data_IF_462463057900
#
_entry.id   IF_462463057900
#
_cell.length_a   1.000
_cell.length_b   1.000
_cell.length_c   1.000
_cell.angle_alpha   90.00
_cell.angle_beta   90.00
_cell.angle_gamma   90.00
#
_symmetry.space_group_name_H-M   'P 1'
#
loop_
_entity.id
_entity.type
_entity.pdbx_description
1 polymer ?
#
# COMPACT_ATOMS: atom_id res chain seq x y z
N UNK A 1 -6.93 31.37 -32.67
CA UNK A 1 -7.24 31.82 -31.56
C UNK A 1 -6.69 30.54 -30.17
N UNK A 2 -5.64 30.55 -30.25
CA UNK A 2 -4.57 29.11 -29.59
C UNK A 2 -3.94 29.83 -28.61
N UNK A 3 -5.18 29.58 -27.07
CA UNK A 3 -4.79 29.86 -25.87
C UNK A 3 -4.41 28.49 -25.38
N UNK A 4 -2.86 28.37 -25.08
CA UNK A 4 -1.98 27.49 -24.85
C UNK A 4 -2.24 27.94 -23.55
N UNK A 5 -2.98 27.09 -22.42
CA UNK A 5 -3.27 26.84 -21.37
C UNK A 5 -1.73 26.24 -20.97
N UNK A 6 -0.84 26.89 -20.08
CA UNK A 6 0.44 26.80 -19.94
C UNK A 6 -0.25 25.88 -18.57
N UNK A 7 0.23 24.59 -18.35
CA UNK A 7 0.06 23.37 -16.95
C UNK A 7 1.12 24.17 -15.95
N UNK A 8 0.36 25.11 -14.87
CA UNK A 8 1.68 25.81 -14.06
C UNK A 8 1.65 24.49 -13.19
N UNK A 9 3.02 24.04 -13.35
CA UNK A 9 3.83 23.02 -12.49
C UNK A 9 3.94 23.34 -10.85
N UNK A 10 3.08 23.17 -10.40
CA UNK A 10 3.56 23.66 -8.83
C UNK A 10 4.67 23.09 -8.07
N UNK A 11 5.87 23.81 -8.11
CA UNK A 11 6.73 23.14 -7.08
C UNK A 11 6.72 22.49 -5.68
N UNK A 12 6.74 21.35 -5.99
CA UNK A 12 6.33 20.30 -4.42
C UNK A 12 8.05 21.04 -3.68
N UNK A 13 7.10 21.45 -3.01
CA UNK A 13 8.28 21.98 -1.77
C UNK A 13 8.40 20.53 -0.50
N UNK A 14 9.03 20.69 0.23
CA UNK A 14 9.75 19.54 0.75
C UNK A 14 8.29 19.74 2.23
N UNK A 15 7.93 20.46 2.53
CA UNK A 15 7.06 20.48 3.44
C UNK A 15 5.39 19.76 2.61
N UNK A 16 5.48 19.97 1.35
CA UNK A 16 4.28 19.68 0.70
C UNK A 16 4.23 17.94 1.09
N UNK A 17 5.70 17.13 0.49
CA UNK A 17 5.88 15.99 0.88
C UNK A 17 6.08 15.48 2.13
N UNK A 18 6.33 16.41 3.46
CA UNK A 18 6.34 15.72 4.48
C UNK A 18 4.72 15.76 5.00
N UNK A 19 3.69 16.62 4.61
CA UNK A 19 2.35 17.12 4.78
C UNK A 19 1.88 16.04 4.00
N UNK A 20 2.16 15.26 3.36
CA UNK A 20 1.02 14.52 2.49
C UNK A 20 1.42 13.23 3.64
N UNK A 21 2.88 12.57 3.60
CA UNK A 21 3.13 11.94 4.16
C UNK A 21 2.74 10.91 5.92
N UNK A 22 2.50 12.17 6.64
CA UNK A 22 1.59 12.70 7.78
C UNK A 22 0.66 12.46 7.73
N UNK A 23 -0.10 13.21 6.20
CA UNK A 23 -1.87 13.20 6.11
C UNK A 23 -2.74 12.13 6.90
N UNK A 24 -3.90 12.45 7.33
CA UNK A 24 -4.35 11.21 7.72
C UNK A 24 -4.94 10.24 6.63
N UNK A 25 -4.82 10.91 5.56
CA UNK A 25 -5.23 10.17 4.76
C UNK A 25 -4.23 8.82 4.22
N UNK A 26 -2.72 9.47 4.09
CA UNK A 26 -1.54 8.37 4.25
C UNK A 26 -1.83 7.44 5.09
N UNK A 27 -1.87 7.97 6.52
CA UNK A 27 -2.41 7.20 7.80
C UNK A 27 -3.26 6.19 6.92
N UNK A 28 -4.26 6.31 6.84
CA UNK A 28 -5.36 5.53 6.18
C UNK A 28 -5.27 4.76 5.49
N UNK A 29 -4.83 4.79 4.29
CA UNK A 29 -3.84 4.09 3.45
C UNK A 29 -3.18 2.99 4.20
N UNK A 30 -2.19 3.45 4.84
CA UNK A 30 -1.42 2.25 5.35
C UNK A 30 -2.26 1.64 5.91
N UNK A 31 -2.72 1.91 6.85
CA UNK A 31 -4.22 1.08 8.15
C UNK A 31 -4.86 -0.01 7.00
N UNK A 32 -5.16 0.55 6.09
CA UNK A 32 -5.78 -0.26 5.29
C UNK A 32 -5.20 -1.32 4.13
N UNK A 33 -3.81 -1.24 3.88
CA UNK A 33 -3.06 -1.83 3.54
C UNK A 33 -2.65 -2.91 4.37
N UNK A 34 -2.64 -2.85 5.75
CA UNK A 34 -2.24 -3.56 6.67
C UNK A 34 -3.23 -4.36 7.13
N UNK A 35 -4.32 -3.98 7.16
CA UNK A 35 -5.71 -4.83 7.26
C UNK A 35 -5.59 -5.45 6.29
N UNK A 36 -5.29 -5.58 4.65
CA UNK A 36 -5.71 -6.46 3.78
C UNK A 36 -4.61 -7.39 4.05
N UNK A 37 -3.27 -7.03 4.22
CA UNK A 37 -2.17 -7.94 4.78
C UNK A 37 -2.52 -8.87 6.02
N UNK A 38 -3.14 -8.82 7.20
CA UNK A 38 -3.71 -9.22 8.29
C UNK A 38 -4.24 -9.85 7.88
N UNK A 39 -5.58 -9.83 6.96
CA UNK A 39 -6.69 -10.42 6.55
C UNK A 39 -5.97 -11.74 5.52
N UNK A 40 -5.04 -11.48 4.57
CA UNK A 40 -4.30 -12.35 3.70
C UNK A 40 -3.82 -13.48 4.14
N UNK A 41 -3.36 -13.23 5.61
CA UNK A 41 -2.33 -14.04 6.10
C UNK A 41 -3.33 -14.76 7.04
N UNK A 42 -4.46 -14.27 7.73
CA UNK A 42 -5.41 -15.49 8.18
C UNK A 42 -6.09 -16.29 7.22
N UNK A 43 -6.22 -15.51 6.01
CA UNK A 43 -7.31 -16.38 5.35
C UNK A 43 -6.52 -17.84 5.02
N UNK A 44 -5.11 -17.81 4.30
CA UNK A 44 -4.16 -18.48 3.45
C UNK A 44 -2.88 -19.23 4.53
N UNK A 45 -2.69 -18.88 5.60
CA UNK A 45 -1.43 -19.22 5.88
C UNK A 45 -2.13 -20.38 7.17
N UNK A 46 -3.32 -20.66 7.10
CA UNK A 46 -3.98 -21.19 8.17
C UNK A 46 -3.40 -21.40 9.70
N UNK A 47 -3.12 -22.46 9.76
CA UNK A 47 -2.40 -23.21 11.19
C UNK A 47 -1.18 -22.08 11.37
N UNK A 48 -0.44 -21.61 10.42
CA UNK A 48 0.87 -20.96 11.04
C UNK A 48 0.71 -19.41 11.21
N UNK A 49 -0.79 -18.94 10.59
CA UNK A 49 -1.08 -17.35 10.57
C UNK A 49 -1.17 -16.86 12.44
N UNK A 50 -1.03 -17.29 13.11
CA UNK A 50 -1.01 -17.03 14.60
C UNK A 50 0.83 -16.55 14.65
N UNK A 51 1.85 -17.49 13.89
CA UNK A 51 3.32 -16.93 14.03
C UNK A 51 3.48 -15.36 13.19
N UNK A 52 2.61 -15.11 12.25
CA UNK A 52 3.07 -13.51 11.85
C UNK A 52 2.64 -12.55 12.45
N UNK A 53 1.73 -13.16 13.83
CA UNK A 53 1.36 -11.98 14.55
C UNK A 53 2.62 -11.54 15.83
N UNK A 54 2.53 -9.96 16.19
CA UNK A 54 2.82 -10.06 17.54
C UNK A 54 2.13 -10.31 18.91
N UNK A 55 2.56 -9.97 19.89
CA UNK A 55 1.35 -10.30 21.14
C UNK A 55 0.42 -8.70 20.61
N UNK A 56 0.53 -8.06 20.10
CA UNK A 56 -0.15 -6.88 20.34
C UNK A 56 -1.44 -6.97 19.01
N UNK A 57 -0.91 -8.22 18.07
CA UNK A 57 -1.94 -8.73 17.12
C UNK A 57 -1.27 -7.62 15.48
N UNK A 58 -0.23 -7.15 16.03
CA UNK A 58 0.46 -6.51 14.37
C UNK A 58 1.50 -7.40 14.26
N UNK A 59 1.25 -7.21 12.76
CA UNK A 59 2.24 -8.31 12.36
C UNK A 59 3.81 -7.75 12.06
N UNK A 60 4.07 -9.09 12.68
CA UNK A 60 5.13 -9.55 12.90
C UNK A 60 6.62 -9.33 11.69
N UNK A 61 7.15 -8.38 12.00
CA UNK A 61 8.11 -7.77 10.79
C UNK A 61 9.41 -9.01 10.89
N UNK A 62 9.46 -9.78 11.62
CA UNK A 62 10.79 -10.81 11.35
C UNK A 62 10.44 -11.89 11.18
N UNK A 63 8.75 -12.10 10.91
CA UNK A 63 8.21 -13.70 10.49
C UNK A 63 7.66 -13.11 8.82
N UNK A 64 7.26 -11.63 8.92
CA UNK A 64 6.80 -11.04 7.67
C UNK A 64 7.41 -11.16 6.44
N UNK A 65 8.35 -11.42 5.95
CA UNK A 65 9.76 -11.67 5.14
C UNK A 65 9.41 -10.94 4.10
N UNK A 66 9.61 -10.32 2.98
CA UNK A 66 9.52 -9.93 1.85
C UNK A 66 8.80 -10.97 0.59
N UNK A 67 9.26 -12.60 0.68
CA UNK A 67 8.40 -13.17 -0.14
C UNK A 67 7.35 -13.01 0.35
N UNK A 68 6.90 -13.31 1.69
CA UNK A 68 5.04 -12.94 1.51
C UNK A 68 4.24 -11.92 1.64
N UNK A 69 5.35 -11.22 1.12
CA UNK A 69 4.82 -9.76 1.03
C UNK A 69 4.91 -10.00 -0.75
N UNK A 70 5.37 -10.00 -1.73
CA UNK A 70 5.56 -10.62 -2.65
C UNK A 70 4.42 -11.80 -3.17
N UNK A 71 4.17 -12.18 -2.13
CA UNK A 71 2.77 -13.25 -2.20
C UNK A 71 1.75 -12.92 -2.06
N UNK A 72 1.36 -11.62 -0.64
CA UNK A 72 0.29 -11.20 -0.85
C UNK A 72 0.04 -10.36 -2.21
N UNK A 73 1.64 -9.69 -3.12
CA UNK A 73 1.04 -8.89 -3.93
C UNK A 73 0.73 -9.53 -5.41
N UNK A 74 1.25 -10.82 -5.24
CA UNK A 74 0.77 -11.41 -6.61
C UNK A 74 -0.64 -12.29 -6.18
N UNK A 75 -1.36 -12.32 -5.33
CA UNK A 75 -2.98 -12.82 -5.00
C UNK A 75 -3.56 -11.55 -5.02
N UNK A 76 -3.40 -10.26 -4.94
CA UNK A 76 -3.88 -8.89 -4.62
C UNK A 76 -4.08 -9.08 -6.41
N UNK A 77 -2.92 -9.01 -7.48
CA UNK A 77 -2.94 -8.84 -8.76
C UNK A 77 -4.06 -9.91 -9.28
N UNK A 78 -4.06 -11.11 -8.64
CA UNK A 78 -5.17 -11.83 -9.42
C UNK A 78 -6.56 -11.66 -9.25
N UNK A 79 -6.90 -10.53 -8.02
CA UNK A 79 -7.96 -10.37 -7.74
C UNK A 79 -8.03 -8.68 -8.39
N UNK A 80 -7.36 -7.95 -8.60
CA UNK A 80 -7.65 -6.41 -9.51
C UNK A 80 -7.34 -6.79 -10.91
N UNK A 81 -8.84 -6.98 -11.26
CA UNK A 81 -8.41 -5.85 -12.86
C UNK A 81 -7.71 -4.93 -13.58
N UNK A 82 -7.17 -4.86 -14.41
CA UNK A 82 -5.98 -4.22 -15.07
C UNK A 82 -6.30 -2.55 -14.33
N UNK A 83 -7.29 -2.20 -14.31
CA UNK A 83 -7.67 -1.01 -13.68
C UNK A 83 -6.35 -0.27 -12.84
N UNK A 84 -5.85 -1.27 -11.74
CA UNK A 84 -4.95 -0.85 -10.50
C UNK A 84 -3.64 -0.10 -11.03
N UNK A 85 -3.24 -0.94 -11.99
CA UNK A 85 -1.71 -0.65 -12.77
C UNK A 85 -1.33 0.23 -13.30
N UNK A 86 -2.59 1.03 -14.17
CA UNK A 86 -2.25 2.29 -14.23
C UNK A 86 -2.14 3.45 -13.52
N UNK A 87 -2.14 3.03 -11.89
CA UNK A 87 -1.99 3.98 -10.66
C UNK A 87 -0.21 3.68 -10.71
N UNK A 88 0.22 3.00 -10.88
CA UNK A 88 1.48 2.95 -10.35
C UNK A 88 2.69 3.25 -11.45
N UNK A 89 2.73 2.77 -13.03
CA UNK A 89 3.19 3.17 -14.09
C UNK A 89 2.90 4.95 -15.00
N UNK A 90 1.97 5.59 -14.02
CA UNK A 90 2.17 6.67 -14.73
C UNK A 90 2.17 7.58 -13.26
N UNK A 91 3.43 7.59 -12.78
CA UNK A 91 4.07 8.91 -12.39
C UNK A 91 5.46 8.78 -12.61
#
# INVERSE_FOLDING_TARGET
MDGEGAAETLEVTAKDVRDACISVKTQQSYRSSLRAMSKWIRDTKMEQAPTFFDPSGNIDLDHFTLDEFDSFLMEKRKTVGVSTLNGIAAR
#
